data_IF_130702560444
#
_entry.id   IF_130702560444
#
_cell.length_a   1.000
_cell.length_b   1.000
_cell.length_c   1.000
_cell.angle_alpha   90.00
_cell.angle_beta   90.00
_cell.angle_gamma   90.00
#
_symmetry.space_group_name_H-M   'P 1'
#
loop_
_entity.id
_entity.type
_entity.pdbx_description
1 polymer ?
#
# COMPACT_ATOMS: atom_id res chain seq x y z
N UNK A 1 -32.04 -6.87 36.79
CA UNK A 1 -32.14 -7.41 35.80
C UNK A 1 -31.01 -7.29 35.42
N UNK A 2 -29.48 -7.57 36.13
CA UNK A 2 -28.10 -7.10 36.02
C UNK A 2 -27.53 -8.47 34.50
N UNK A 3 -27.58 -7.43 33.06
CA UNK A 3 -27.00 -8.10 32.27
C UNK A 3 -25.68 -7.92 32.01
N UNK A 4 -24.88 -9.36 32.40
CA UNK A 4 -23.51 -9.56 32.61
C UNK A 4 -22.87 -9.43 31.01
N UNK A 5 -21.96 -8.35 31.34
CA UNK A 5 -20.87 -8.05 29.89
C UNK A 5 -21.14 -9.10 29.08
N UNK A 6 -21.95 -9.58 27.88
CA UNK A 6 -22.41 -10.13 26.55
C UNK A 6 -21.04 -9.47 26.18
N UNK A 7 -19.45 -10.62 26.16
CA UNK A 7 -18.59 -10.02 24.98
C UNK A 7 -19.32 -9.72 23.52
N UNK A 8 -18.76 -8.96 22.44
CA UNK A 8 -19.76 -8.59 21.35
C UNK A 8 -19.36 -10.07 20.70
N UNK A 9 -19.91 -10.60 19.95
CA UNK A 9 -20.20 -12.18 19.32
C UNK A 9 -19.31 -11.70 17.90
N UNK A 10 -17.43 -12.09 18.31
CA UNK A 10 -16.78 -12.61 18.06
C UNK A 10 -17.32 -13.26 16.30
N UNK A 11 -17.66 -12.43 14.96
CA UNK A 11 -18.22 -13.20 13.74
C UNK A 11 -16.86 -14.16 13.11
N UNK A 12 -17.52 -15.97 14.27
CA UNK A 12 -17.03 -16.69 13.65
C UNK A 12 -16.61 -16.98 12.22
N UNK A 13 -16.63 -15.83 11.23
CA UNK A 13 -16.54 -15.57 9.77
C UNK A 13 -15.27 -15.17 9.84
N UNK A 14 -14.37 -14.75 11.19
CA UNK A 14 -13.31 -14.02 11.41
C UNK A 14 -12.10 -15.14 12.02
N UNK A 15 -13.09 -16.08 12.16
CA UNK A 15 -12.12 -17.43 13.11
C UNK A 15 -11.94 -18.59 11.94
N UNK A 16 -12.75 -18.99 11.93
CA UNK A 16 -13.26 -20.22 10.87
C UNK A 16 -12.04 -19.60 9.55
N UNK A 17 -11.83 -18.60 9.30
CA UNK A 17 -11.21 -18.29 8.44
C UNK A 17 -9.59 -18.41 8.33
N UNK A 18 -9.09 -19.08 9.44
CA UNK A 18 -7.80 -19.81 10.18
C UNK A 18 -7.42 -20.97 9.52
N UNK A 19 -8.87 -21.65 9.76
CA UNK A 19 -9.02 -23.10 9.86
C UNK A 19 -9.37 -23.63 7.96
N UNK A 20 -9.53 -22.51 7.05
CA UNK A 20 -9.51 -23.20 5.70
C UNK A 20 -8.80 -21.43 5.69
N UNK A 21 -7.71 -22.38 5.16
CA UNK A 21 -6.45 -21.54 4.65
C UNK A 21 -6.48 -20.83 3.21
N UNK A 22 -7.52 -19.86 3.08
CA UNK A 22 -7.82 -19.19 1.83
C UNK A 22 -7.54 -17.55 2.33
N UNK A 23 -6.37 -17.55 3.02
CA UNK A 23 -6.24 -16.28 3.16
C UNK A 23 -4.25 -16.16 3.44
N UNK A 24 -4.10 -14.79 2.66
CA UNK A 24 -2.66 -14.74 2.23
C UNK A 24 -1.89 -13.72 3.80
N UNK A 25 -1.42 -14.04 4.12
CA UNK A 25 -0.64 -13.83 5.75
C UNK A 25 0.72 -12.75 5.20
N UNK A 26 0.57 -11.77 5.63
CA UNK A 26 1.77 -10.48 5.68
C UNK A 26 2.34 -10.43 6.58
N UNK A 27 2.11 -11.48 7.56
CA UNK A 27 2.95 -11.00 9.04
C UNK A 27 4.38 -11.65 8.70
N UNK A 28 4.66 -11.66 8.11
CA UNK A 28 6.55 -12.41 7.81
C UNK A 28 6.39 -11.66 6.18
N UNK A 29 8.04 -10.97 6.44
CA UNK A 29 8.21 -10.40 5.09
C UNK A 29 9.57 -11.12 5.21
N UNK A 30 9.98 -11.84 4.45
CA UNK A 30 11.30 -12.60 4.10
C UNK A 30 11.74 -11.99 2.63
N UNK A 31 13.06 -12.24 2.37
CA UNK A 31 13.62 -11.34 1.20
C UNK A 31 12.86 -12.31 -0.25
N UNK A 32 12.61 -11.52 -1.16
CA UNK A 32 11.77 -11.81 -2.58
C UNK A 32 12.93 -13.30 -3.26
N UNK A 33 12.84 -14.09 -3.02
CA UNK A 33 13.21 -14.89 -3.93
C UNK A 33 13.15 -14.94 -5.75
N UNK A 34 12.07 -14.34 -6.34
CA UNK A 34 11.56 -14.60 -7.45
C UNK A 34 12.44 -12.85 -7.89
N UNK A 35 12.64 -12.84 -9.06
CA UNK A 35 12.65 -11.64 -9.91
C UNK A 35 12.18 -11.28 -11.15
N UNK A 36 11.63 -12.18 -11.74
CA UNK A 36 10.61 -12.32 -12.49
C UNK A 36 9.10 -12.99 -12.40
N UNK A 37 8.43 -12.76 -12.92
CA UNK A 37 7.10 -13.37 -13.54
C UNK A 37 7.04 -14.38 -13.13
N UNK A 38 7.56 -15.22 -13.88
CA UNK A 38 7.95 -17.00 -14.66
C UNK A 38 8.44 -17.31 -12.74
N UNK A 39 9.36 -16.58 -12.48
CA UNK A 39 9.96 -17.42 -11.27
C UNK A 39 8.88 -17.27 -10.20
N UNK A 40 8.22 -16.03 -10.10
CA UNK A 40 6.79 -15.92 -8.96
C UNK A 40 5.91 -17.32 -9.32
N UNK A 41 5.50 -17.35 -10.06
CA UNK A 41 4.29 -18.38 -10.36
C UNK A 41 4.87 -19.67 -10.55
N UNK A 42 5.91 -20.15 -9.78
CA UNK A 42 6.40 -21.50 -9.29
C UNK A 42 6.38 -21.69 -8.03
N UNK A 43 6.38 -20.81 -6.98
CA UNK A 43 6.69 -20.70 -5.90
C UNK A 43 5.70 -20.76 -5.06
N UNK A 44 5.99 -21.61 -3.89
CA UNK A 44 4.67 -21.67 -2.96
C UNK A 44 3.81 -20.49 -2.56
N UNK A 45 2.82 -20.80 -1.98
CA UNK A 45 1.76 -19.46 -1.89
C UNK A 45 2.06 -18.24 -0.61
N UNK A 46 3.16 -19.43 0.24
CA UNK A 46 3.58 -19.04 1.39
C UNK A 46 5.01 -17.54 0.62
N UNK A 47 6.03 -19.00 0.19
CA UNK A 47 6.72 -17.37 -0.95
C UNK A 47 6.41 -16.44 -1.67
N UNK A 48 4.75 -16.05 -2.34
CA UNK A 48 4.46 -15.72 -3.02
C UNK A 48 3.78 -14.43 -2.17
N UNK A 49 3.07 -14.51 -0.89
CA UNK A 49 2.63 -13.95 0.11
C UNK A 49 4.11 -13.07 0.53
N UNK A 50 5.06 -13.69 0.89
CA UNK A 50 6.37 -12.71 1.39
C UNK A 50 7.01 -12.20 0.21
N UNK A 51 7.31 -12.06 -0.65
CA UNK A 51 7.52 -11.71 -2.06
C UNK A 51 6.64 -10.44 -2.08
N UNK A 52 5.19 -10.41 -2.11
CA UNK A 52 4.32 -9.34 -2.07
C UNK A 52 4.53 -8.65 -1.14
N UNK A 53 5.00 -9.49 0.33
CA UNK A 53 4.79 -8.54 1.56
C UNK A 53 6.22 -7.18 1.43
N UNK A 54 6.94 -8.06 0.68
CA UNK A 54 8.77 -7.44 0.92
C UNK A 54 8.77 -6.19 -0.35
N UNK A 55 7.98 -6.42 -1.10
CA UNK A 55 8.04 -5.51 -2.16
C UNK A 55 7.23 -3.87 -1.93
N UNK A 56 6.43 -3.73 -0.57
CA UNK A 56 5.52 -3.19 -0.59
C UNK A 56 5.96 -1.68 0.10
N UNK A 57 5.52 -0.62 -0.75
CA UNK A 57 5.85 0.96 0.06
C UNK A 57 4.43 1.26 0.47
N UNK A 58 4.57 1.84 1.80
CA UNK A 58 3.87 2.17 2.55
C UNK A 58 3.52 3.94 2.34
N UNK A 59 2.17 3.90 2.57
CA UNK A 59 1.80 5.30 2.53
C UNK A 59 1.61 5.58 4.24
N UNK A 60 2.23 7.01 4.54
CA UNK A 60 1.92 7.46 6.01
C UNK A 60 1.43 9.09 5.63
N UNK A 61 0.79 9.16 6.52
CA UNK A 61 0.08 10.86 6.66
C UNK A 61 1.19 11.50 6.42
N UNK A 62 2.25 11.53 6.99
CA UNK A 62 3.63 12.15 7.00
C UNK A 62 4.68 11.45 7.20
N UNK A 63 5.40 12.28 6.23
CA UNK A 63 7.11 11.65 5.81
C UNK A 63 7.53 11.66 6.80
N UNK A 64 7.73 12.38 8.34
CA UNK A 64 8.03 12.68 9.35
C UNK A 64 8.78 11.16 10.16
N UNK A 65 10.78 11.48 9.24
CA UNK A 65 11.50 10.29 9.11
C UNK A 65 11.40 9.94 10.55
N UNK A 66 12.02 8.68 10.83
CA UNK A 66 12.18 8.22 11.76
C UNK A 66 11.58 8.09 13.24
N UNK A 67 10.57 6.44 12.48
CA UNK A 67 10.69 5.68 14.19
C UNK A 67 11.57 5.68 14.99
N UNK A 68 13.20 6.03 13.94
CA UNK A 68 14.60 6.20 14.79
C UNK A 68 14.73 7.46 15.73
N UNK A 69 14.37 8.64 14.93
CA UNK A 69 14.37 9.44 15.72
C UNK A 69 13.64 10.14 17.05
N UNK A 70 12.31 9.55 16.82
CA UNK A 70 11.77 9.18 17.67
C UNK A 70 12.26 8.44 19.16
N UNK A 71 12.54 7.39 18.43
CA UNK A 71 12.95 6.36 18.99
C UNK A 71 14.27 6.83 20.17
N UNK A 72 15.29 7.40 19.59
CA UNK A 72 16.24 8.19 20.01
C UNK A 72 15.65 9.47 21.08
N UNK A 73 14.91 10.13 20.48
CA UNK A 73 14.46 10.61 21.51
C UNK A 73 13.75 10.51 22.74
N UNK A 74 13.17 9.07 22.59
CA UNK A 74 12.49 8.24 23.71
C UNK A 74 13.80 7.91 24.12
N UNK A 75 14.64 7.22 24.08
CA UNK A 75 15.99 6.51 24.87
C UNK A 75 16.53 7.97 25.76
N UNK A 76 16.52 9.52 25.10
CA UNK A 76 17.15 10.29 25.88
C UNK A 76 16.08 10.78 26.79
N UNK A 77 14.28 10.69 27.18
CA UNK A 77 13.23 10.92 27.35
C UNK A 77 13.65 9.79 28.67
N UNK A 78 14.40 8.99 28.66
CA UNK A 78 14.34 7.33 29.68
C UNK A 78 15.18 7.47 30.32
N UNK A 79 16.07 8.12 30.67
CA UNK A 79 17.32 8.43 31.48
C UNK A 79 16.67 8.66 32.80
N UNK A 80 15.43 9.80 32.38
CA UNK A 80 14.95 11.04 33.99
C UNK A 80 13.71 10.11 34.19
N UNK A 81 13.03 9.15 33.57
CA UNK A 81 11.65 8.67 33.69
C UNK A 81 11.67 7.21 33.53
N UNK A 82 10.95 6.59 34.76
CA UNK A 82 10.20 4.90 35.09
C UNK A 82 9.33 4.79 34.46
N UNK A 83 8.86 5.24 33.25
CA UNK A 83 7.43 5.39 32.32
C UNK A 83 7.66 4.19 31.32
N UNK A 84 7.10 3.44 31.37
CA UNK A 84 6.98 2.28 30.04
C UNK A 84 6.93 2.59 28.69
N UNK A 85 7.61 2.49 27.88
CA UNK A 85 7.76 2.93 26.42
C UNK A 85 6.00 2.47 26.39
N UNK A 86 5.39 3.66 25.27
CA UNK A 86 3.89 3.42 25.03
C UNK A 86 4.68 2.83 23.82
N UNK A 87 3.83 1.76 23.47
CA UNK A 87 4.36 0.43 22.39
C UNK A 87 3.20 1.49 21.07
N UNK A 88 4.14 2.05 20.10
CA UNK A 88 3.36 3.02 18.80
C UNK A 88 2.70 1.79 18.27
N UNK A 89 1.71 1.00 18.14
CA UNK A 89 1.16 0.36 17.32
C UNK A 89 0.46 1.10 15.99
N UNK A 90 1.46 0.84 15.05
CA UNK A 90 1.20 1.76 13.66
C UNK A 90 -0.02 0.29 13.03
N UNK A 91 -1.15 0.70 12.84
CA UNK A 91 -2.34 0.09 12.30
C UNK A 91 -1.71 0.05 10.64
N UNK A 92 -1.27 -1.49 10.19
CA UNK A 92 -1.09 -1.03 8.87
C UNK A 92 -2.47 -1.82 7.85
N UNK A 93 -2.93 -1.19 7.56
CA UNK A 93 -4.32 -1.37 6.49
C UNK A 93 -3.40 -1.54 5.06
N UNK A 94 -4.25 -2.35 4.29
CA UNK A 94 -3.98 -2.96 2.65
C UNK A 94 -5.24 -3.09 2.37
N UNK A 95 -5.38 -2.52 1.11
CA UNK A 95 -6.14 -2.31 0.16
C UNK A 95 -5.58 -2.92 -0.80
N UNK A 96 -6.67 -3.96 -1.80
CA UNK A 96 -6.39 -4.92 -2.18
C UNK A 96 -7.81 -4.30 -3.73
N UNK A 97 -7.20 -4.05 -4.82
CA UNK A 97 -8.34 -3.42 -5.55
C UNK A 97 -7.94 -3.27 -6.91
N UNK A 98 -8.99 -3.40 -7.84
CA UNK A 98 -8.64 -2.66 -9.16
C UNK A 98 -9.23 -1.46 -9.54
N UNK A 99 -7.70 -0.60 -9.89
CA UNK A 99 -7.39 0.49 -10.07
C UNK A 99 -8.40 1.32 -11.47
N UNK A 100 -7.97 0.45 -12.14
CA UNK A 100 -8.73 0.61 -13.31
C UNK A 100 -10.21 0.60 -13.71
N UNK A 101 -10.86 0.19 -12.29
CA UNK A 101 -12.56 0.38 -11.96
C UNK A 101 -12.52 2.07 -10.81
N UNK A 102 -13.82 1.99 -11.43
CA UNK A 102 -14.56 3.35 -10.48
C UNK A 102 -14.27 2.87 -9.24
N UNK A 103 -15.02 1.31 -8.79
CA UNK A 103 -15.42 1.28 -7.49
C UNK A 103 -13.85 0.95 -6.67
N UNK A 104 -12.92 0.50 -7.53
CA UNK A 104 -11.40 0.08 -6.97
C UNK A 104 -10.76 1.68 -6.51
N UNK A 105 -10.85 2.80 -7.34
CA UNK A 105 -10.77 3.90 -7.09
C UNK A 105 -10.96 4.43 -6.04
N UNK A 106 -12.42 4.41 -5.53
CA UNK A 106 -13.46 5.08 -4.56
C UNK A 106 -12.76 4.44 -3.06
N UNK A 107 -12.66 3.37 -3.66
CA UNK A 107 -12.09 2.47 -2.49
C UNK A 107 -10.81 2.98 -1.83
N UNK A 108 -9.90 2.84 -2.77
CA UNK A 108 -8.55 3.74 -2.37
C UNK A 108 -8.62 5.29 -1.90
N UNK A 109 -9.47 6.10 -2.49
CA UNK A 109 -9.43 7.18 -2.20
C UNK A 109 -10.11 7.39 -0.75
N UNK A 110 -11.39 6.37 -0.17
CA UNK A 110 -11.48 6.07 0.88
C UNK A 110 -10.92 5.76 1.71
N UNK A 111 -9.53 5.21 1.64
CA UNK A 111 -8.48 4.59 2.72
C UNK A 111 -7.47 5.59 2.63
N UNK A 112 -7.43 6.31 1.75
CA UNK A 112 -6.46 7.75 1.49
C UNK A 112 -7.07 8.67 2.76
N UNK A 113 -8.59 8.93 2.20
CA UNK A 113 -9.36 10.07 3.66
C UNK A 113 -8.94 9.35 4.58
N UNK A 114 -9.26 8.16 5.19
CA UNK A 114 -8.66 7.61 6.56
C UNK A 114 -7.48 7.96 6.86
N UNK A 115 -6.27 7.21 6.14
CA UNK A 115 -5.17 8.10 6.12
C UNK A 115 -4.66 9.23 6.53
N UNK A 116 -4.88 10.39 5.90
CA UNK A 116 -4.96 11.70 6.58
C UNK A 116 -5.05 12.13 7.58
N UNK A 117 -6.62 11.44 8.26
CA UNK A 117 -6.81 11.97 9.46
C UNK A 117 -5.74 10.82 10.36
N UNK A 118 -5.54 9.68 10.41
CA UNK A 118 -4.72 8.81 11.22
C UNK A 118 -3.06 9.45 11.50
N UNK A 119 -2.94 9.60 12.05
CA UNK A 119 -1.17 9.91 12.21
C UNK A 119 -0.46 8.38 12.82
N UNK A 120 -0.83 7.55 12.90
CA UNK A 120 -0.57 5.92 13.15
C UNK A 120 -0.87 4.68 12.65
N UNK A 121 -1.26 5.43 11.35
CA UNK A 121 -1.73 4.23 9.98
C UNK A 121 -0.93 3.92 9.23
N UNK A 122 -0.06 3.16 8.50
CA UNK A 122 0.42 2.92 6.92
C UNK A 122 -0.64 2.30 6.23
N UNK A 123 -0.93 2.69 5.12
CA UNK A 123 -1.40 2.31 4.01
C UNK A 123 -0.58 1.41 2.72
N UNK A 124 -0.54 0.03 2.60
CA UNK A 124 -0.32 -0.69 1.75
C UNK A 124 -1.62 -0.87 0.38
N UNK A 125 -0.97 -0.53 -0.92
CA UNK A 125 -1.79 -0.75 -1.88
C UNK A 125 -1.20 -2.43 -2.40
N UNK A 126 -2.25 -3.16 -2.93
CA UNK A 126 -2.29 -3.81 -3.88
C UNK A 126 -2.94 -3.90 -4.97
N UNK A 127 -2.70 -3.66 -6.20
CA UNK A 127 -3.15 -3.98 -7.14
C UNK A 127 -3.54 -5.40 -7.61
N UNK A 128 -4.68 -5.12 -7.77
CA UNK A 128 -5.37 -6.56 -8.22
C UNK A 128 -6.31 -6.51 -9.28
N UNK A 129 -5.40 -5.84 -9.96
CA UNK A 129 -6.53 -5.77 -11.57
C UNK A 129 -7.17 -7.08 -12.11
N UNK A 130 -8.47 -6.93 -12.77
CA UNK A 130 -9.23 -7.72 -13.30
C UNK A 130 -9.16 -8.09 -14.76
N UNK A 131 -7.99 -6.92 -15.14
CA UNK A 131 -7.44 -7.07 -16.94
C UNK A 131 -6.22 -6.85 -16.95
N UNK A 132 -4.92 -7.59 -16.64
CA UNK A 132 -4.29 -7.38 -16.52
C UNK A 132 -3.15 -6.83 -17.71
N UNK A 133 -3.21 -7.33 -19.08
CA UNK A 133 -2.97 -6.80 -19.90
C UNK A 133 -3.63 -4.86 -20.10
N UNK A 134 -4.63 -4.83 -19.74
CA UNK A 134 -5.24 -3.48 -19.92
C UNK A 134 -3.99 -2.61 -18.65
N UNK A 135 -3.97 -2.81 -17.67
CA UNK A 135 -3.57 -2.50 -16.52
C UNK A 135 -1.97 -2.26 -16.45
N UNK A 136 -1.15 -2.72 -17.31
CA UNK A 136 0.08 -2.89 -17.84
C UNK A 136 0.28 -1.48 -18.79
N UNK A 137 -0.65 -1.01 -19.23
CA UNK A 137 -0.95 0.03 -20.23
C UNK A 137 -0.57 1.64 -19.51
N UNK A 138 0.36 2.12 -20.42
CA UNK A 138 0.72 3.06 -19.72
C UNK A 138 -0.38 4.51 -19.33
N UNK A 139 -1.70 4.42 -19.51
CA UNK A 139 -2.90 5.26 -19.40
C UNK A 139 -3.40 4.31 -18.22
N UNK A 140 -2.94 3.30 -17.55
CA UNK A 140 -3.83 2.63 -16.59
C UNK A 140 -3.58 3.18 -15.23
N UNK A 141 -4.84 3.74 -14.44
CA UNK A 141 -4.70 3.91 -12.99
C UNK A 141 -3.62 3.17 -12.21
N UNK A 142 -3.70 1.69 -12.58
CA UNK A 142 -3.18 1.06 -11.98
C UNK A 142 -1.04 0.83 -12.13
N UNK A 143 -1.33 0.96 -13.43
CA UNK A 143 0.18 0.94 -13.44
C UNK A 143 1.33 2.61 -13.26
N UNK A 144 -0.13 3.72 -13.41
CA UNK A 144 0.51 4.70 -12.64
C UNK A 144 0.21 4.88 -11.13
N UNK A 145 -0.59 4.34 -10.46
CA UNK A 145 0.01 4.16 -9.27
C UNK A 145 1.21 3.44 -8.67
N UNK A 146 1.35 2.12 -9.65
CA UNK A 146 2.95 1.41 -9.23
C UNK A 146 3.87 2.30 -9.98
N UNK A 147 4.25 3.36 -10.55
CA UNK A 147 5.48 3.70 -11.26
C UNK A 147 5.46 5.35 -9.93
N UNK A 148 4.14 5.87 -9.78
CA UNK A 148 4.66 6.58 -8.50
C UNK A 148 5.31 6.08 -6.69
N UNK A 149 4.22 4.78 -6.84
CA UNK A 149 4.67 4.05 -5.72
C UNK A 149 6.80 4.01 -5.90
N UNK A 150 7.12 3.48 -6.76
CA UNK A 150 8.24 3.35 -7.20
C UNK A 150 9.67 4.32 -7.52
N UNK A 151 8.82 5.79 -8.24
CA UNK A 151 9.69 6.67 -8.55
C UNK A 151 9.75 7.95 -7.69
N UNK A 152 8.34 8.10 -7.13
CA UNK A 152 8.19 9.23 -6.62
C UNK A 152 8.22 9.32 -5.10
N UNK A 153 9.10 10.30 -4.32
CA UNK A 153 9.00 10.69 -3.07
C UNK A 153 7.68 10.45 -2.29
N UNK A 154 7.59 10.14 -0.91
CA UNK A 154 6.82 10.00 -0.33
C UNK A 154 5.63 10.53 -0.30
N UNK A 155 5.65 12.29 -0.29
CA UNK A 155 4.71 12.97 -0.05
C UNK A 155 3.78 13.38 -1.62
N UNK A 156 4.85 13.23 -2.30
CA UNK A 156 4.67 13.21 -3.90
C UNK A 156 3.52 12.41 -4.92
N UNK A 157 4.43 10.76 -4.17
CA UNK A 157 3.76 9.66 -4.49
C UNK A 157 1.97 9.66 -3.54
N UNK A 158 1.78 10.11 -2.41
CA UNK A 158 0.97 10.19 -1.86
C UNK A 158 0.25 11.06 -2.75
N UNK A 159 0.20 12.45 -2.90
CA UNK A 159 -0.14 13.32 -3.15
C UNK A 159 -0.92 13.00 -4.67
N UNK A 160 -0.11 12.40 -5.64
CA UNK A 160 -0.33 12.08 -7.02
C UNK A 160 -1.30 10.94 -6.67
N UNK A 161 -1.57 10.20 -5.89
CA UNK A 161 -2.27 8.74 -6.08
C UNK A 161 -3.35 9.25 -5.51
N UNK A 162 -3.44 10.34 -4.56
CA UNK A 162 -4.66 10.76 -4.25
C UNK A 162 -5.41 11.39 -5.53
N UNK A 163 -4.96 12.30 -6.31
CA UNK A 163 -5.50 12.52 -7.54
C UNK A 163 -5.47 11.69 -8.84
N UNK A 164 -5.00 10.36 -8.67
CA UNK A 164 -5.83 9.13 -9.58
C UNK A 164 -6.82 8.54 -8.54
N UNK A 165 -6.62 8.59 -7.01
CA UNK A 165 -8.28 7.87 -6.92
C UNK A 165 -9.42 9.28 -6.51
N UNK A 166 -9.13 10.45 -6.64
CA UNK A 166 -10.44 11.50 -7.46
C UNK A 166 -10.83 11.41 -8.95
N UNK A 167 -10.37 10.49 -9.49
CA UNK A 167 -10.90 10.74 -11.24
C UNK A 167 -11.42 9.30 -11.29
N UNK A 168 -12.94 10.18 -12.08
CA UNK A 168 -14.15 9.21 -12.47
C UNK A 168 -14.07 8.78 -13.72
N UNK A 169 -13.06 9.31 -14.64
CA UNK A 169 -12.59 8.69 -16.05
C UNK A 169 -11.33 8.30 -16.32
N UNK A 170 -11.34 6.96 -16.55
CA UNK A 170 -9.78 6.94 -17.25
C UNK A 170 -9.75 7.82 -18.14
N UNK A 171 -9.63 8.10 -19.09
CA UNK A 171 -9.77 9.44 -19.65
C UNK A 171 -8.99 10.79 -19.32
N UNK A 172 -9.54 11.19 -17.63
CA UNK A 172 -9.03 12.49 -17.27
C UNK A 172 -7.41 11.89 -16.79
N UNK A 173 -7.11 10.89 -17.09
CA UNK A 173 -5.29 10.97 -16.15
C UNK A 173 -4.32 11.28 -17.54
N UNK A 174 -4.83 11.49 -18.64
CA UNK A 174 -4.10 12.51 -19.39
C UNK A 174 -3.11 14.01 -19.13
N UNK A 175 -3.74 14.54 -18.00
CA UNK A 175 -4.02 15.62 -17.56
C UNK A 175 -3.35 15.72 -16.42
N UNK A 176 -3.26 14.21 -15.86
CA UNK A 176 -2.40 14.17 -13.87
C UNK A 176 -0.60 14.03 -14.13
N UNK A 177 0.24 14.26 -15.44
CA UNK A 177 1.31 14.04 -15.45
C UNK A 177 2.01 16.07 -14.97
N UNK A 178 0.77 16.79 -14.90
CA UNK A 178 1.02 18.05 -14.86
C UNK A 178 1.13 18.78 -13.05
N UNK A 179 0.63 17.20 -12.27
CA UNK A 179 0.53 17.35 -10.97
C UNK A 179 1.43 17.78 -10.09
N UNK A 180 2.71 16.87 -10.91
CA UNK A 180 4.07 16.93 -10.73
C UNK A 180 4.48 18.21 -10.93
N UNK A 181 4.57 19.49 -9.73
CA UNK A 181 5.17 20.92 -9.56
C UNK A 181 6.57 20.91 -10.32
N UNK A 182 7.50 20.44 -10.08
CA UNK A 182 8.56 19.98 -10.32
C UNK A 182 9.74 19.37 -11.56
N UNK A 183 9.61 20.55 -12.73
CA UNK A 183 9.79 20.35 -13.96
C UNK A 183 10.62 18.98 -14.32
N UNK A 184 12.16 19.47 -13.76
CA UNK A 184 12.78 18.25 -13.65
C UNK A 184 12.67 16.75 -12.93
N UNK A 185 11.43 16.87 -11.92
CA UNK A 185 11.39 15.41 -11.42
C UNK A 185 10.04 14.74 -12.40
N UNK A 186 8.92 15.55 -12.99
CA UNK A 186 8.40 15.67 -13.92
C UNK A 186 9.09 14.70 -15.36
N UNK A 187 9.98 15.39 -15.98
CA UNK A 187 11.11 14.61 -16.91
C UNK A 187 11.13 13.34 -16.49
N UNK A 188 11.84 13.53 -14.96
CA UNK A 188 12.60 11.89 -14.69
C UNK A 188 11.58 11.19 -14.79
N UNK A 189 10.66 11.31 -13.65
CA UNK A 189 9.10 10.55 -13.61
C UNK A 189 8.66 10.02 -15.21
N UNK A 190 8.54 10.70 -16.07
CA UNK A 190 8.05 10.29 -17.74
C UNK A 190 9.02 9.08 -17.75
N UNK A 191 10.36 10.10 -18.20
CA UNK A 191 11.35 8.54 -18.54
C UNK A 191 11.48 7.95 -18.07
N UNK A 192 11.24 7.67 -16.49
CA UNK A 192 11.50 6.28 -15.89
C UNK A 192 10.77 5.44 -15.85
N UNK A 193 9.41 6.00 -15.73
CA UNK A 193 8.21 4.51 -16.00
C UNK A 193 8.31 4.14 -17.63
N UNK A 194 8.73 4.83 -18.61
CA UNK A 194 8.81 3.98 -19.60
C UNK A 194 9.69 2.66 -19.76
N UNK A 195 10.88 2.34 -18.72
CA UNK A 195 11.29 1.93 -18.04
C UNK A 195 11.09 0.77 -17.10
N UNK A 196 9.83 0.93 -16.24
CA UNK A 196 9.21 0.07 -15.43
C UNK A 196 8.52 -1.00 -16.36
N UNK A 197 8.64 -2.43 -15.63
CA UNK A 197 7.90 -3.53 -16.35
C UNK A 197 6.81 -3.65 -15.77
N UNK A 198 5.79 -4.80 -16.04
CA UNK A 198 4.66 -4.91 -15.69
C UNK A 198 4.39 -6.04 -15.19
N UNK A 199 5.93 -6.90 -14.28
CA UNK A 199 5.80 -8.07 -13.35
C UNK A 199 5.07 -8.19 -12.29
N UNK A 200 5.54 -6.62 -11.80
CA UNK A 200 5.04 -6.30 -10.46
C UNK A 200 3.48 -6.48 -10.37
N UNK A 201 3.20 -5.80 -11.41
CA UNK A 201 1.50 -5.78 -11.10
C UNK A 201 1.11 -7.49 -11.28
N UNK A 202 1.40 -7.95 -12.32
CA UNK A 202 1.31 -9.42 -12.63
C UNK A 202 1.46 -9.76 -11.29
N UNK A 203 2.39 -10.15 -10.74
CA UNK A 203 2.68 -10.78 -9.28
C UNK A 203 1.53 -10.69 -8.18
N UNK A 204 1.11 -9.18 -8.42
CA UNK A 204 -0.11 -8.69 -7.50
C UNK A 204 -1.38 -9.34 -8.04
N UNK A 205 -2.02 -9.83 -9.06
CA UNK A 205 -3.18 -10.33 -9.54
C UNK A 205 -3.10 -11.91 -9.39
N UNK A 206 -2.40 -12.18 -9.40
CA UNK A 206 -2.10 -13.98 -8.51
C UNK A 206 -2.62 -14.23 -7.69
#
# INVERSE_FOLDING_TARGET
MEQKDVMPRHNARILDSVSKKNVVDFGVASECKAKSYSDFVSLSVTERTDCLAANKKYLKRTEEENTAVRLLLFIVHHIHSKQRPRQFQVLSLWVIADLDTAEGREFLRNAVKRLNVSKKMRLGIVMNPANEHHSCGENSATFLVHAALKLLPHNHAKHFITEIAKLKNVEDIKNLEDIISDETERKHFNSAKQLLGCDQIKMESQ
#
